data_IF_992313932762
#
_entry.id   IF_992313932762
#
_cell.length_a   1.000
_cell.length_b   1.000
_cell.length_c   1.000
_cell.angle_alpha   90.00
_cell.angle_beta   90.00
_cell.angle_gamma   90.00
#
_symmetry.space_group_name_H-M   'P 1'
#
loop_
_entity.id
_entity.type
_entity.pdbx_description
1 polymer ?
#
# COMPACT_ATOMS: atom_id res chain seq x y z
N UNK A 1 18.76 7.47 -7.32
CA UNK A 1 18.37 8.27 -7.19
C UNK A 1 16.61 7.53 -7.13
N UNK A 2 16.00 7.74 -6.42
CA UNK A 2 14.27 6.98 -6.41
C UNK A 2 13.79 7.22 -7.80
N UNK A 3 13.51 5.93 -8.05
CA UNK A 3 12.25 6.35 -9.52
C UNK A 3 11.47 7.33 -9.60
N UNK A 4 11.81 8.65 -9.69
CA UNK A 4 10.89 9.65 -10.07
C UNK A 4 8.98 8.75 -10.24
N UNK A 5 8.37 8.87 -9.57
CA UNK A 5 6.91 8.79 -10.34
C UNK A 5 6.19 9.39 -11.45
N UNK A 6 6.60 8.98 -12.34
CA UNK A 6 5.99 9.91 -13.96
C UNK A 6 4.15 9.56 -14.40
N UNK A 7 3.89 8.93 -12.93
CA UNK A 7 2.07 9.69 -13.50
C UNK A 7 1.59 10.14 -12.01
N UNK A 8 2.23 11.36 -11.76
CA UNK A 8 1.93 12.25 -10.61
C UNK A 8 0.30 12.84 -10.88
N UNK A 9 -0.53 12.64 -10.06
CA UNK A 9 -2.13 12.65 -10.53
C UNK A 9 -3.01 13.78 -9.25
N UNK A 10 -1.86 13.92 -8.63
CA UNK A 10 -2.09 14.96 -7.23
C UNK A 10 -2.12 16.01 -7.72
N UNK A 11 -3.21 17.16 -7.16
CA UNK A 11 -2.92 18.57 -7.41
C UNK A 11 -2.10 18.99 -6.75
N UNK A 12 -1.90 18.61 -5.86
CA UNK A 12 -0.87 19.10 -4.92
C UNK A 12 0.58 18.78 -5.44
N UNK A 13 1.58 19.71 -4.96
CA UNK A 13 2.94 19.26 -5.55
C UNK A 13 3.73 18.00 -4.83
N UNK A 14 4.61 17.15 -5.67
CA UNK A 14 5.09 16.01 -5.21
C UNK A 14 5.79 16.66 -3.53
N UNK A 15 6.50 17.54 -3.82
CA UNK A 15 7.47 17.97 -2.98
C UNK A 15 6.66 18.64 -1.45
N UNK A 16 5.68 18.60 -1.87
CA UNK A 16 4.85 19.59 -0.28
C UNK A 16 5.24 19.10 0.47
N UNK A 17 4.86 19.48 2.00
CA UNK A 17 4.90 18.77 2.96
C UNK A 17 4.01 18.45 3.89
N UNK A 18 4.12 17.27 4.43
CA UNK A 18 3.00 16.50 4.65
C UNK A 18 2.80 15.74 5.70
N UNK A 19 2.13 15.60 7.02
CA UNK A 19 2.08 14.62 8.23
C UNK A 19 1.90 13.41 8.61
N UNK A 20 2.62 12.36 8.73
CA UNK A 20 2.51 11.01 8.46
C UNK A 20 2.57 10.33 10.32
N UNK A 21 1.30 9.60 9.89
CA UNK A 21 2.10 8.74 11.57
C UNK A 21 3.27 8.22 11.62
N UNK A 22 3.79 8.12 12.31
CA UNK A 22 5.02 7.03 12.37
C UNK A 22 5.13 5.75 11.93
N UNK A 23 4.34 5.00 12.48
CA UNK A 23 4.00 3.86 12.15
C UNK A 23 3.65 3.22 10.75
N UNK A 24 2.73 4.36 9.93
CA UNK A 24 2.48 4.07 8.88
C UNK A 24 3.74 5.01 7.95
N UNK A 25 4.38 5.65 8.32
CA UNK A 25 5.27 5.93 7.32
C UNK A 25 6.79 4.88 7.54
N UNK A 26 6.49 4.21 8.66
CA UNK A 26 7.92 2.97 8.64
C UNK A 26 6.94 1.85 8.33
N UNK A 27 5.82 2.22 7.72
CA UNK A 27 5.07 0.74 7.00
C UNK A 27 5.12 -0.52 8.35
N UNK A 28 4.70 0.15 9.32
CA UNK A 28 4.35 -1.07 10.63
C UNK A 28 2.56 -1.49 10.59
N UNK A 29 1.85 0.27 10.29
CA UNK A 29 0.46 -0.15 10.28
C UNK A 29 0.17 0.32 8.75
N UNK A 30 -0.98 -0.15 8.47
CA UNK A 30 -1.88 0.22 7.37
C UNK A 30 -1.66 1.79 6.97
N UNK A 31 -1.66 2.47 6.04
CA UNK A 31 -2.68 3.90 5.81
C UNK A 31 -3.95 3.41 6.00
N UNK A 32 -4.96 4.20 7.24
CA UNK A 32 -6.16 3.90 6.97
C UNK A 32 -6.75 5.25 6.84
N UNK A 33 -6.22 6.17 6.94
CA UNK A 33 -7.06 7.50 7.17
C UNK A 33 -6.39 8.62 6.45
N UNK A 34 -7.27 9.25 5.59
CA UNK A 34 -6.22 10.82 4.65
C UNK A 34 -7.28 11.92 5.29
N UNK A 35 -6.52 12.75 6.00
CA UNK A 35 -7.33 14.20 6.07
C UNK A 35 -6.44 15.22 5.10
N UNK A 36 -7.25 15.94 4.53
CA UNK A 36 -6.66 17.43 4.15
C UNK A 36 -7.37 18.67 4.98
N UNK A 37 -6.82 19.00 5.50
CA UNK A 37 -7.61 20.22 6.51
C UNK A 37 -7.76 21.65 5.43
N UNK A 38 -8.46 22.47 6.28
CA UNK A 38 -8.42 23.46 5.26
C UNK A 38 -7.82 24.75 4.89
N UNK A 39 -6.34 24.50 5.19
CA UNK A 39 -5.17 25.00 4.62
C UNK A 39 -4.86 24.44 3.71
N UNK A 40 -5.13 22.98 3.18
CA UNK A 40 -4.80 22.26 2.03
C UNK A 40 -3.67 21.25 2.42
N UNK A 41 -2.76 20.83 4.01
CA UNK A 41 -1.91 20.06 4.64
C UNK A 41 -2.70 18.74 4.75
N UNK A 42 -1.94 18.09 3.85
CA UNK A 42 -2.15 16.43 4.07
C UNK A 42 -1.58 15.77 5.56
N UNK A 43 -2.60 15.28 5.98
CA UNK A 43 -2.58 14.22 6.90
C UNK A 43 -2.71 12.63 6.96
N UNK A 44 -1.52 11.76 7.39
CA UNK A 44 -1.81 10.58 6.63
C UNK A 44 -1.85 9.16 7.99
N UNK A 45 -2.84 8.76 8.65
CA UNK A 45 -2.97 8.58 9.91
C UNK A 45 -3.19 6.78 9.83
N UNK A 46 -2.89 6.00 10.60
CA UNK A 46 -2.82 4.31 10.51
C UNK A 46 -3.95 4.25 11.62
N UNK A 47 -4.27 2.46 11.76
CA UNK A 47 -5.47 2.18 12.79
C UNK A 47 -4.99 2.38 14.51
N UNK A 48 -5.87 3.36 14.88
CA UNK A 48 -6.00 3.36 15.90
C UNK A 48 -6.70 4.60 16.31
N UNK A 49 -6.41 5.55 18.20
CA UNK A 49 -7.20 6.87 18.44
C UNK A 49 -6.25 8.03 18.16
N UNK A 50 -7.13 8.88 17.25
CA UNK A 50 -6.02 10.39 16.92
C UNK A 50 -5.07 10.69 17.98
N UNK A 51 -3.39 11.36 17.31
CA UNK A 51 -2.83 12.13 18.43
C UNK A 51 -1.60 11.03 18.57
N UNK A 52 -1.19 9.87 17.75
CA UNK A 52 0.09 9.48 17.67
C UNK A 52 0.92 10.69 17.26
N UNK A 53 1.94 9.86 17.58
CA UNK A 53 3.70 10.28 16.89
C UNK A 53 3.62 10.78 15.56
N UNK A 54 3.27 11.76 15.22
CA UNK A 54 3.39 11.81 13.80
C UNK A 54 4.89 12.79 13.14
N UNK A 55 5.34 12.56 12.15
CA UNK A 55 6.47 13.01 11.70
C UNK A 55 6.03 14.35 10.14
N UNK A 56 6.61 14.55 9.72
CA UNK A 56 6.48 15.80 8.26
C UNK A 56 7.56 14.66 7.38
N UNK A 57 6.80 14.89 6.21
CA UNK A 57 7.87 14.01 5.02
C UNK A 57 7.09 14.99 3.94
N UNK A 58 7.70 14.30 2.30
CA UNK A 58 6.97 14.53 1.39
C UNK A 58 5.75 13.97 1.02
N UNK A 59 4.90 14.30 0.34
CA UNK A 59 3.98 13.67 -0.51
C UNK A 59 4.28 12.97 -1.14
N UNK A 60 4.81 12.91 -1.61
CA UNK A 60 5.98 11.81 -3.20
C UNK A 60 6.24 10.77 -2.12
N UNK A 61 6.73 10.75 -0.57
CA UNK A 61 6.90 9.91 -0.27
C UNK A 61 6.39 8.95 0.37
N UNK A 62 4.82 9.54 0.70
CA UNK A 62 3.73 8.67 0.91
C UNK A 62 3.38 7.99 -0.34
N UNK A 63 2.85 8.76 -1.49
CA UNK A 63 2.47 8.22 -2.61
C UNK A 63 3.14 6.94 -2.86
N UNK A 64 4.94 7.10 -2.57
CA UNK A 64 6.00 5.86 -3.24
C UNK A 64 5.32 4.91 -2.67
N UNK A 65 5.13 5.17 -0.98
CA UNK A 65 4.59 3.75 -0.26
C UNK A 65 3.68 3.20 -0.26
N UNK A 66 2.41 4.11 -0.51
CA UNK A 66 1.14 3.89 -0.52
C UNK A 66 0.55 4.50 -2.00
N UNK A 67 0.63 3.95 -3.54
CA UNK A 67 0.42 4.21 -4.50
C UNK A 67 -1.14 4.62 -4.43
N UNK A 68 -1.85 3.92 -3.74
CA UNK A 68 -3.53 4.38 -3.20
C UNK A 68 -3.83 5.46 -3.43
N UNK A 69 -2.77 6.30 -2.71
CA UNK A 69 -2.89 7.98 -2.25
C UNK A 69 -3.18 8.96 -3.39
N UNK A 70 -2.74 8.07 -4.64
CA UNK A 70 -2.74 9.37 -5.46
C UNK A 70 -4.41 9.06 -6.90
N UNK A 71 -5.22 7.97 -6.37
CA UNK A 71 -6.66 8.23 -6.24
C UNK A 71 -6.94 10.01 -5.73
N UNK A 72 -6.48 10.23 -4.61
CA UNK A 72 -7.35 11.54 -3.89
C UNK A 72 -7.27 12.73 -4.50
N UNK A 73 -6.66 12.67 -6.23
CA UNK A 73 -6.15 13.56 -7.30
C UNK A 73 -7.66 14.90 -6.23
N UNK A 74 -8.63 14.26 -6.26
CA UNK A 74 -10.16 15.44 -6.48
C UNK A 74 -10.64 15.71 -4.70
N UNK A 75 -9.90 15.10 -3.99
CA UNK A 75 -9.93 15.46 -2.44
C UNK A 75 -9.51 16.62 -1.81
N UNK A 76 -10.77 17.64 -1.68
CA UNK A 76 -10.72 18.83 -1.11
C UNK A 76 -10.15 19.00 -0.05
N UNK A 77 -10.10 20.41 0.64
CA UNK A 77 -9.92 21.14 1.62
C UNK A 77 -11.04 20.85 2.72
N UNK A 78 -10.34 20.50 3.82
CA UNK A 78 -11.68 20.46 4.43
C UNK A 78 -12.26 19.02 4.62
N UNK A 79 -11.67 18.16 3.91
CA UNK A 79 -12.00 16.66 4.02
C UNK A 79 -11.29 15.65 4.32
N UNK A 80 -11.80 14.51 4.96
CA UNK A 80 -11.38 13.36 5.27
C UNK A 80 -11.79 11.99 4.67
N UNK A 81 -10.84 10.87 4.46
CA UNK A 81 -11.46 9.89 4.15
C UNK A 81 -10.97 8.55 4.38
N UNK A 82 -11.59 7.81 4.89
CA UNK A 82 -10.99 6.56 5.09
C UNK A 82 -10.59 5.12 4.20
N UNK A 83 -10.09 4.39 4.67
CA UNK A 83 -9.88 2.99 3.51
C UNK A 83 -11.11 2.29 4.14
N UNK A 84 -11.65 1.93 2.77
CA UNK A 84 -12.74 0.42 3.19
C UNK A 84 -12.34 -0.64 2.60
N UNK A 85 -12.24 -1.62 3.31
CA UNK A 85 -11.99 -3.16 3.14
C UNK A 85 -13.17 -3.41 2.49
N UNK A 86 -14.66 -3.19 3.28
CA UNK A 86 -15.71 -3.59 2.07
C UNK A 86 -15.68 -3.36 0.71
N UNK A 87 -15.07 -1.93 0.48
CA UNK A 87 -15.61 -1.63 -0.89
C UNK A 87 -14.06 -1.31 -1.55
N UNK A 88 -12.73 -1.88 -1.29
CA UNK A 88 -11.25 -2.15 -0.93
C UNK A 88 -11.07 -1.31 -2.09
N UNK A 89 -11.30 0.71 -1.05
CA UNK A 89 -10.90 1.59 -1.89
C UNK A 89 -11.05 2.94 -0.62
N UNK A 90 -10.74 4.30 -0.99
CA UNK A 90 -10.96 5.48 -0.26
C UNK A 90 -12.85 5.28 0.14
N UNK A 91 -13.25 5.97 0.84
CA UNK A 91 -14.24 6.38 1.63
C UNK A 91 -14.78 7.31 2.37
N UNK A 92 -15.24 8.43 2.00
CA UNK A 92 -15.92 9.22 2.60
C UNK A 92 -15.96 8.86 4.25
N UNK A 93 -15.35 9.92 4.89
CA UNK A 93 -15.60 9.19 6.68
C UNK A 93 -17.16 9.46 7.22
N UNK A 94 -17.91 10.16 6.86
CA UNK A 94 -19.26 10.22 6.89
C UNK A 94 -19.75 9.84 5.62
N UNK A 95 -21.32 8.97 5.81
CA UNK A 95 -21.75 8.66 4.72
C UNK A 95 -22.56 9.81 4.41
N UNK A 96 -22.66 9.90 3.02
CA UNK A 96 -23.46 10.73 2.97
C UNK A 96 -24.95 10.40 2.39
N UNK A 97 -25.82 10.78 3.33
CA UNK A 97 -27.28 10.93 3.29
C UNK A 97 -28.16 11.15 1.98
N UNK A 98 -27.40 12.01 1.04
CA UNK A 98 -28.01 12.74 0.08
C UNK A 98 -27.67 12.11 -1.00
N UNK A 99 -27.03 11.14 -1.17
CA UNK A 99 -27.20 10.22 -2.37
C UNK A 99 -26.41 10.58 -3.56
N UNK A 100 -25.87 11.59 -3.43
CA UNK A 100 -25.27 12.26 -4.87
C UNK A 100 -23.79 12.67 -4.52
N UNK A 101 -23.20 12.20 -3.42
CA UNK A 101 -21.67 12.66 -3.25
C UNK A 101 -21.18 11.21 -4.01
N UNK A 102 -19.89 11.34 -4.22
CA UNK A 102 -18.84 10.83 -5.52
C UNK A 102 -17.88 10.78 -4.26
N UNK A 103 -17.83 8.97 -4.11
CA UNK A 103 -17.34 8.48 -3.05
C UNK A 103 -15.87 8.35 -4.11
N UNK A 104 -14.40 8.80 -2.96
CA UNK A 104 -13.55 8.82 -4.13
C UNK A 104 -12.79 7.23 -4.16
N UNK A 105 -12.97 7.11 -4.99
CA UNK A 105 -12.65 5.63 -5.71
C UNK A 105 -11.20 4.85 -5.62
N UNK A 106 -10.84 4.39 -5.48
CA UNK A 106 -8.96 3.61 -5.16
C UNK A 106 -8.95 3.43 -7.10
N UNK A 107 -8.28 4.48 -7.41
CA UNK A 107 -7.25 4.52 -8.78
C UNK A 107 -6.04 3.68 -8.67
N UNK A 108 -5.52 2.97 -7.91
CA UNK A 108 -4.34 1.87 -8.16
C UNK A 108 -5.27 0.45 -8.83
N UNK A 109 -6.38 0.09 -8.70
CA UNK A 109 -7.27 -0.40 -9.48
C UNK A 109 -7.86 0.42 -10.93
N UNK A 110 -8.03 1.42 -11.21
CA UNK A 110 -7.90 1.73 -12.63
C UNK A 110 -6.95 1.06 -13.48
N UNK A 111 -7.27 0.34 -14.05
CA UNK A 111 -6.73 -0.66 -15.10
C UNK A 111 -5.53 0.05 -15.69
N UNK A 112 -5.95 1.09 -16.08
CA UNK A 112 -4.84 2.49 -16.80
C UNK A 112 -3.43 2.57 -16.03
N UNK A 113 -3.77 2.66 -14.83
CA UNK A 113 -2.11 2.98 -13.98
C UNK A 113 -1.54 1.44 -13.36
N UNK A 114 -2.21 0.88 -13.91
CA UNK A 114 -1.66 -0.84 -13.34
C UNK A 114 -0.43 -1.20 -13.76
N UNK A 115 0.67 -0.94 -13.23
CA UNK A 115 1.68 -1.53 -14.11
C UNK A 115 1.66 -3.30 -15.16
N UNK A 116 1.88 -2.97 -16.56
CA UNK A 116 1.38 -3.52 -17.61
C UNK A 116 2.27 -4.59 -17.45
N UNK A 117 3.37 -5.02 -16.32
CA UNK A 117 3.84 -6.42 -16.57
C UNK A 117 3.34 -7.44 -14.70
N UNK A 118 2.95 -6.35 -13.94
CA UNK A 118 1.98 -7.52 -13.22
C UNK A 118 0.77 -6.91 -14.06
N UNK A 119 0.49 -8.57 -14.01
CA UNK A 119 -1.46 -9.12 -14.29
C UNK A 119 -2.06 -9.31 -12.67
N UNK A 120 -3.13 -8.58 -12.92
CA UNK A 120 -4.04 -8.07 -11.50
C UNK A 120 -4.36 -9.42 -11.30
N UNK A 121 -4.88 -10.25 -11.96
CA UNK A 121 -5.60 -11.60 -11.53
C UNK A 121 -4.84 -12.88 -11.72
N UNK A 122 -3.35 -12.66 -11.90
CA UNK A 122 -2.01 -13.51 -11.25
C UNK A 122 -2.51 -14.24 -9.28
N UNK A 123 -2.56 -15.43 -10.03
CA UNK A 123 -3.06 -15.50 -8.30
C UNK A 123 -0.87 -16.22 -7.42
N UNK A 124 -1.17 -15.51 -6.19
CA UNK A 124 -0.20 -15.85 -6.01
C UNK A 124 -0.49 -16.53 -4.41
N UNK A 125 0.41 -17.22 -3.85
CA UNK A 125 0.46 -17.41 -2.44
C UNK A 125 0.60 -17.10 -1.58
N UNK A 126 0.00 -16.23 -0.40
CA UNK A 126 -0.07 -15.56 0.94
C UNK A 126 0.05 -16.43 1.97
N UNK A 127 0.94 -16.02 3.06
CA UNK A 127 0.98 -17.06 4.16
C UNK A 127 -0.53 -16.65 5.15
N UNK A 128 -1.16 -17.43 5.42
CA UNK A 128 -2.22 -16.82 6.53
C UNK A 128 -2.39 -16.39 7.45
N UNK A 129 -1.26 -16.73 8.40
CA UNK A 129 -0.56 -15.92 9.49
C UNK A 129 -0.69 -14.18 8.73
N UNK A 130 0.30 -14.07 7.87
CA UNK A 130 0.65 -12.56 7.17
C UNK A 130 -0.93 -12.36 6.94
N UNK A 131 -1.68 -13.11 5.76
CA UNK A 131 -3.04 -12.17 5.29
C UNK A 131 -3.67 -12.04 6.18
N UNK A 132 -4.07 -13.16 7.46
CA UNK A 132 -5.00 -12.15 8.71
C UNK A 132 -4.63 -11.29 9.29
N UNK A 133 -3.13 -10.61 8.83
CA UNK A 133 -2.71 -9.40 9.93
C UNK A 133 -1.95 -10.21 11.22
N UNK A 134 -1.96 -11.23 12.07
CA UNK A 134 -1.41 -11.65 13.05
C UNK A 134 0.52 -11.21 12.71
N UNK A 135 0.95 -11.74 12.18
CA UNK A 135 2.18 -11.11 11.24
C UNK A 135 2.74 -10.26 10.69
N UNK A 136 3.44 -9.39 10.52
CA UNK A 136 3.63 -8.49 9.28
C UNK A 136 4.23 -8.80 8.26
N UNK A 137 3.97 -8.44 6.89
CA UNK A 137 4.65 -9.38 5.86
C UNK A 137 5.98 -9.32 5.56
N UNK A 138 7.04 -9.87 5.67
CA UNK A 138 8.64 -9.45 5.37
C UNK A 138 9.44 -9.78 4.15
N UNK A 139 8.82 -10.94 3.10
CA UNK A 139 9.33 -11.49 2.00
C UNK A 139 8.19 -12.23 1.27
N UNK A 140 8.92 -11.55 -0.02
CA UNK A 140 8.41 -12.01 -1.34
C UNK A 140 9.17 -13.06 -2.13
N UNK A 141 8.96 -14.20 -2.29
CA UNK A 141 9.61 -15.35 -3.00
C UNK A 141 9.40 -15.97 -4.65
N UNK A 142 9.90 -15.85 -5.21
CA UNK A 142 9.56 -16.37 -6.68
C UNK A 142 10.06 -17.66 -6.92
N UNK A 143 9.51 -18.52 -7.10
CA UNK A 143 9.77 -19.88 -7.26
C UNK A 143 9.17 -20.30 -8.40
N UNK A 144 9.73 -21.33 -8.74
CA UNK A 144 9.41 -21.81 -10.18
C UNK A 144 7.53 -22.42 -10.43
N UNK A 145 7.15 -22.83 -9.19
CA UNK A 145 5.61 -22.75 -8.68
C UNK A 145 4.83 -20.91 -8.51
N UNK A 146 5.08 -20.02 -8.88
CA UNK A 146 4.73 -19.11 -8.90
C UNK A 146 5.54 -18.17 -7.34
N UNK A 147 4.40 -17.12 -7.31
CA UNK A 147 5.42 -16.03 -6.11
C UNK A 147 4.12 -16.91 -5.10
N UNK A 148 5.26 -16.58 -3.83
CA UNK A 148 4.93 -16.65 -2.43
C UNK A 148 5.14 -15.14 -1.52
N UNK A 149 4.51 -15.14 -0.70
CA UNK A 149 4.45 -14.08 -0.04
C UNK A 149 4.50 -14.74 1.41
N UNK A 150 5.02 -14.10 2.48
CA UNK A 150 5.80 -15.10 3.83
C UNK A 150 6.13 -13.60 4.73
N UNK A 151 5.41 -14.20 5.98
CA UNK A 151 5.74 -13.42 7.17
C UNK A 151 6.84 -14.03 8.08
N UNK A 152 7.83 -13.41 9.03
CA UNK A 152 9.23 -13.93 9.61
C UNK A 152 9.15 -15.28 9.87
N UNK A 153 10.30 -15.65 9.40
CA UNK A 153 10.77 -17.74 9.86
C UNK A 153 11.54 -17.72 8.35
N UNK A 154 11.16 -19.30 8.42
CA UNK A 154 11.75 -20.33 7.24
C UNK A 154 10.77 -19.90 6.12
N UNK A 155 11.57 -20.45 5.12
CA UNK A 155 10.94 -20.14 3.69
C UNK A 155 9.69 -21.36 3.69
N UNK A 156 10.00 -22.65 4.68
CA UNK A 156 9.26 -23.80 4.24
C UNK A 156 7.66 -23.45 4.61
N UNK A 157 6.90 -23.38 3.99
CA UNK A 157 5.46 -23.34 4.30
C UNK A 157 4.80 -24.55 3.34
N UNK A 158 3.93 -25.40 4.56
CA UNK A 158 2.87 -25.94 4.38
C UNK A 158 1.52 -25.94 2.88
N UNK A 159 0.99 -26.49 2.07
CA UNK A 159 0.40 -25.68 1.43
C UNK A 159 -1.00 -25.37 2.37
N UNK A 160 -0.98 -26.18 3.20
CA UNK A 160 -2.48 -25.65 4.15
C UNK A 160 -2.22 -24.42 4.95
N UNK A 161 -1.46 -24.13 5.20
CA UNK A 161 -0.59 -22.66 5.51
C UNK A 161 -0.72 -21.61 4.68
N UNK A 162 -0.76 -21.66 3.44
CA UNK A 162 -0.75 -20.98 2.33
C UNK A 162 -2.73 -20.53 1.55
N UNK A 163 -2.80 -19.53 1.30
CA UNK A 163 -3.87 -18.87 0.78
C UNK A 163 -3.79 -18.37 -0.36
N UNK A 164 -4.45 -19.16 -1.82
CA UNK A 164 -4.00 -18.35 -3.11
C UNK A 164 -5.01 -17.18 -3.21
N UNK A 165 -4.23 -16.13 -3.58
CA UNK A 165 -4.75 -14.52 -3.26
C UNK A 165 -4.69 -14.14 -4.81
N UNK A 166 -5.67 -13.28 -5.23
CA UNK A 166 -5.43 -12.79 -6.69
C UNK A 166 -3.92 -11.54 -6.49
N UNK A 167 -3.20 -10.84 -7.51
CA UNK A 167 -2.52 -10.07 -6.99
C UNK A 167 -2.89 -8.81 -6.83
N UNK A 168 -3.65 -8.32 -7.27
CA UNK A 168 -4.58 -7.10 -6.97
C UNK A 168 -5.10 -6.75 -5.59
N UNK A 169 -5.45 -8.21 -5.04
CA UNK A 169 -6.18 -7.78 -3.71
C UNK A 169 -4.73 -8.04 -2.45
N UNK A 170 -3.86 -8.63 -3.02
CA UNK A 170 -2.40 -8.54 -2.36
C UNK A 170 -1.83 -7.31 -2.50
N UNK A 171 -1.78 -6.33 -3.43
CA UNK A 171 -1.69 -4.84 -3.65
C UNK A 171 -2.12 -4.07 -2.72
N UNK A 172 -3.29 -4.14 -2.81
CA UNK A 172 -4.45 -3.32 -2.16
C UNK A 172 -4.29 -3.60 -0.47
N UNK A 173 -3.60 -4.61 -0.34
CA UNK A 173 -3.34 -4.87 1.05
C UNK A 173 -1.93 -4.36 1.61
N UNK A 174 -0.83 -4.68 0.63
CA UNK A 174 0.21 -4.28 0.81
C UNK A 174 1.29 -3.92 -0.46
N UNK A 175 0.34 -2.24 -0.47
CA UNK A 175 0.63 -1.46 -1.46
C UNK A 175 2.39 -1.14 -1.89
N UNK A 176 3.29 -1.12 -0.61
CA UNK A 176 4.31 -1.15 -0.95
C UNK A 176 5.64 -2.23 -1.29
N UNK A 177 3.97 -3.63 -1.76
CA UNK A 177 4.75 -4.50 -2.30
C UNK A 177 4.98 -4.48 -3.80
N UNK A 178 4.12 -3.40 -4.58
CA UNK A 178 4.50 -3.29 -6.12
C UNK A 178 5.52 -3.22 -6.65
N UNK A 179 6.61 -2.40 -6.37
CA UNK A 179 8.02 -2.11 -6.78
C UNK A 179 9.15 -3.36 -6.86
N UNK A 180 8.57 -4.14 -5.57
CA UNK A 180 9.24 -5.28 -5.13
C UNK A 180 8.52 -6.35 -6.48
N UNK A 181 7.38 -6.91 -6.62
CA UNK A 181 6.79 -7.70 -7.59
C UNK A 181 7.10 -7.16 -9.07
N UNK A 182 7.38 -5.79 -9.19
CA UNK A 182 7.91 -4.94 -10.49
C UNK A 182 9.77 -6.25 -11.11
N UNK A 183 10.33 -5.91 -10.07
CA UNK A 183 11.96 -6.41 -10.38
C UNK A 183 11.79 -7.48 -9.69
N UNK A 184 11.11 -8.48 -9.06
CA UNK A 184 11.48 -9.61 -8.69
C UNK A 184 11.98 -10.78 -9.64
N UNK A 185 13.08 -11.29 -10.00
CA UNK A 185 13.45 -12.41 -10.52
C UNK A 185 12.60 -13.84 -10.13
N UNK A 186 12.66 -14.81 -10.79
CA UNK A 186 12.69 -16.34 -10.57
C UNK A 186 13.99 -16.44 -10.20
N UNK A 187 13.65 -17.39 -9.01
CA UNK A 187 14.46 -17.99 -8.19
C UNK A 187 15.33 -17.08 -7.17
N UNK A 188 14.89 -15.69 -6.92
CA UNK A 188 15.22 -14.65 -5.98
C UNK A 188 14.30 -14.18 -5.03
N UNK A 189 14.51 -14.44 -3.99
CA UNK A 189 13.54 -13.50 -2.92
C UNK A 189 13.65 -11.86 -2.80
N UNK A 190 12.47 -11.28 -1.98
CA UNK A 190 12.53 -9.78 -2.03
C UNK A 190 12.71 -9.82 0.12
N UNK A 191 13.21 -9.21 0.73
CA UNK A 191 13.41 -8.88 2.32
C UNK A 191 12.37 -7.50 2.61
N UNK A 192 11.50 -7.19 3.42
CA UNK A 192 11.43 -5.81 3.59
C UNK A 192 12.76 -5.43 4.87
N UNK A 193 13.12 -4.18 4.08
CA UNK A 193 14.11 -3.70 5.23
C UNK A 193 13.02 -2.27 5.69
N UNK A 194 12.86 -2.55 7.16
CA UNK A 194 11.85 -1.37 7.61
C UNK A 194 12.40 -0.04 7.81
N UNK A 195 13.89 0.10 8.47
CA UNK A 195 14.90 1.21 8.54
C UNK A 195 14.81 1.70 7.16
N UNK A 196 14.85 1.21 6.12
CA UNK A 196 15.35 1.68 4.39
C UNK A 196 14.01 1.42 4.42
N UNK A 197 12.39 1.24 4.61
CA UNK A 197 11.44 1.76 3.63
C UNK A 197 11.69 1.47 2.35
N UNK A 198 12.51 -0.46 2.13
CA UNK A 198 12.58 -0.69 0.77
C UNK A 198 12.33 -2.31 1.06
N UNK A 199 12.57 -2.92 -0.20
CA UNK A 199 12.78 -4.50 -0.09
C UNK A 199 14.12 -4.45 -0.62
N UNK A 200 14.69 -5.47 -0.69
CA UNK A 200 16.02 -5.68 -0.30
C UNK A 200 16.12 -7.54 -1.30
N UNK A 201 17.13 -7.53 -2.47
CA UNK A 201 16.90 -8.88 -2.84
C UNK A 201 17.33 -9.76 -2.07
N UNK A 202 17.69 -10.81 -2.81
CA UNK A 202 18.47 -12.21 -2.05
C UNK A 202 18.77 -13.33 -2.91
N UNK A 203 19.18 -14.12 -3.08
CA UNK A 203 19.34 -15.69 -3.96
C UNK A 203 18.44 -16.36 -3.05
N UNK A 204 17.66 -17.18 -3.17
CA UNK A 204 16.81 -18.17 -2.76
C UNK A 204 17.77 -19.51 -3.28
N UNK A 205 18.35 -20.03 -1.80
CA UNK A 205 19.21 -20.97 -1.94
C UNK A 205 18.32 -22.61 -1.85
#
# INVERSE_FOLDING_TARGET
>A
MPAMNTDWKLSTPPESAVRVDTEVLALRAPLVRVHRDDEGTWSFEGPGATGRESKQTKLQAVVGAWPHVAALSDLDAGTAVVWSWQQHGWASEFECECGNCETPVAGDIDRQSWPSELQPQTIISVEQVALSGQRPLTDILSTPGGIAMLGPGDHRRTVDQMTPVALANVIRRWPHTVQAMRVLQEGRGMRWNPEGLNWHEYVLA
#
